data_IF_621014303134
#
_entry.id   IF_621014303134
#
_cell.length_a   1.000
_cell.length_b   1.000
_cell.length_c   1.000
_cell.angle_alpha   90.00
_cell.angle_beta   90.00
_cell.angle_gamma   90.00
#
_symmetry.space_group_name_H-M   'P 1'
#
loop_
_entity.id
_entity.type
_entity.pdbx_description
1 polymer ?
#
# COMPACT_ATOMS: atom_id res chain seq x y z
N UNK A 1 -34.52 -53.79 7.47
CA UNK A 1 -33.42 -53.30 8.30
C UNK A 1 -32.23 -53.25 8.30
N UNK A 2 -31.85 -51.91 7.66
CA UNK A 2 -30.37 -52.03 7.66
C UNK A 2 -29.64 -51.90 9.20
N UNK A 3 -28.54 -52.73 9.20
CA UNK A 3 -27.67 -52.40 9.83
C UNK A 3 -26.85 -51.35 10.53
N UNK A 4 -26.94 -50.88 11.58
CA UNK A 4 -26.16 -49.98 12.16
C UNK A 4 -25.00 -49.50 11.02
N UNK A 5 -24.24 -51.24 11.54
CA UNK A 5 -22.87 -50.63 10.43
C UNK A 5 -23.15 -50.37 8.87
N UNK A 6 -23.73 -50.75 8.90
CA UNK A 6 -24.05 -49.98 7.22
C UNK A 6 -25.04 -48.78 7.12
N UNK A 7 -25.27 -48.01 7.82
CA UNK A 7 -25.60 -46.48 7.92
C UNK A 7 -24.42 -45.69 8.33
N UNK A 8 -23.17 -46.11 9.23
CA UNK A 8 -21.94 -45.41 9.37
C UNK A 8 -21.05 -45.48 8.28
N UNK A 9 -21.12 -46.75 7.56
CA UNK A 9 -20.37 -46.70 6.15
C UNK A 9 -21.00 -45.92 5.47
N UNK A 10 -22.14 -45.63 5.07
CA UNK A 10 -22.97 -45.19 3.69
C UNK A 10 -22.74 -43.12 4.51
N UNK A 11 -22.52 -42.55 5.76
CA UNK A 11 -22.63 -41.65 6.21
C UNK A 11 -20.78 -41.54 5.79
N UNK A 12 -19.71 -42.73 5.91
CA UNK A 12 -18.65 -41.99 5.64
C UNK A 12 -18.23 -41.86 4.54
N UNK A 13 -18.54 -42.61 3.55
CA UNK A 13 -18.73 -42.57 2.20
C UNK A 13 -19.34 -41.19 1.45
N UNK A 14 -20.65 -40.73 2.32
CA UNK A 14 -21.26 -39.15 2.16
C UNK A 14 -19.58 -38.08 2.66
N UNK A 15 -19.53 -38.69 3.72
CA UNK A 15 -18.56 -37.59 4.01
C UNK A 15 -16.94 -37.39 3.46
N UNK A 16 -16.17 -38.86 2.68
CA UNK A 16 -15.52 -38.85 1.78
C UNK A 16 -15.93 -38.34 0.82
N UNK A 17 -16.85 -38.10 0.06
CA UNK A 17 -17.29 -37.65 -1.64
C UNK A 17 -17.09 -36.26 -1.18
N UNK A 18 -17.68 -35.51 -0.23
CA UNK A 18 -18.14 -34.45 0.19
C UNK A 18 -16.29 -33.74 0.29
N UNK A 19 -15.78 -34.18 1.25
CA UNK A 19 -14.30 -33.55 1.34
C UNK A 19 -13.35 -33.99 -0.11
N UNK A 20 -13.64 -34.80 -1.16
CA UNK A 20 -12.80 -34.93 -2.18
C UNK A 20 -13.58 -33.70 -2.99
N UNK A 21 -15.15 -33.87 -3.75
CA UNK A 21 -15.39 -32.44 -3.89
C UNK A 21 -15.17 -31.03 -3.56
N UNK A 22 -14.97 -30.87 -2.42
CA UNK A 22 -14.22 -29.70 -1.93
C UNK A 22 -12.65 -29.67 -2.15
N UNK A 23 -12.31 -30.62 -2.12
CA UNK A 23 -10.89 -30.16 -2.99
C UNK A 23 -10.51 -30.38 -4.04
N UNK A 24 -11.47 -30.93 -4.71
CA UNK A 24 -11.59 -30.21 -6.31
C UNK A 24 -11.90 -28.73 -6.42
N UNK A 25 -12.69 -28.27 -5.64
CA UNK A 25 -13.16 -26.76 -6.27
C UNK A 25 -11.95 -26.45 -5.20
N UNK A 26 -11.47 -26.62 -3.96
CA UNK A 26 -10.20 -25.51 -3.76
C UNK A 26 -8.66 -25.76 -4.70
N UNK A 27 -8.93 -26.51 -5.44
CA UNK A 27 -8.17 -27.29 -6.46
C UNK A 27 -8.04 -26.21 -7.66
N UNK A 28 -9.19 -26.05 -8.07
CA UNK A 28 -10.02 -25.05 -9.53
C UNK A 28 -9.91 -23.78 -9.05
N UNK A 29 -9.87 -23.15 -7.63
CA UNK A 29 -9.42 -21.97 -7.24
C UNK A 29 -8.70 -21.71 -7.12
N UNK A 30 -7.82 -22.38 -6.52
CA UNK A 30 -6.03 -21.95 -6.69
C UNK A 30 -5.38 -22.17 -7.83
N UNK A 31 -5.67 -22.69 -8.92
CA UNK A 31 -5.56 -22.58 -10.05
C UNK A 31 -5.68 -21.31 -11.05
N UNK A 32 -7.11 -20.94 -11.00
CA UNK A 32 -7.77 -19.74 -11.25
C UNK A 32 -6.87 -18.54 -10.60
N UNK A 33 -6.90 -18.46 -9.30
CA UNK A 33 -6.23 -17.79 -8.25
C UNK A 33 -4.32 -17.62 -8.96
N UNK A 34 -3.96 -18.90 -9.07
CA UNK A 34 -2.35 -18.55 -9.92
C UNK A 34 -2.53 -18.14 -11.12
N UNK A 35 -3.54 -18.14 -12.11
CA UNK A 35 -3.54 -17.51 -13.02
C UNK A 35 -4.10 -15.83 -13.06
N UNK A 36 -4.63 -15.76 -12.17
CA UNK A 36 -4.54 -14.32 -12.08
C UNK A 36 -3.06 -13.72 -11.39
N UNK A 37 -2.72 -13.81 -10.48
CA UNK A 37 -1.63 -13.75 -9.73
C UNK A 37 -0.57 -13.05 -11.15
N UNK A 38 -0.38 -14.29 -12.38
CA UNK A 38 0.47 -14.46 -13.05
C UNK A 38 0.48 -13.29 -14.26
N UNK A 39 -1.17 -12.91 -14.45
CA UNK A 39 -1.27 -11.57 -15.19
C UNK A 39 -1.04 -10.55 -14.72
N UNK A 40 -1.38 -10.22 -13.56
CA UNK A 40 -1.17 -9.39 -12.18
C UNK A 40 0.16 -9.17 -11.90
N UNK A 41 1.34 -10.22 -12.54
CA UNK A 41 2.76 -9.51 -11.96
C UNK A 41 3.45 -9.49 -13.81
N UNK A 42 2.53 -10.11 -14.70
CA UNK A 42 3.04 -9.50 -15.80
C UNK A 42 2.61 -8.12 -15.95
N UNK A 43 1.31 -7.54 -15.68
CA UNK A 43 1.02 -6.33 -15.34
C UNK A 43 2.03 -5.51 -14.86
N UNK A 44 2.69 -6.03 -13.35
CA UNK A 44 3.33 -5.09 -12.52
C UNK A 44 4.88 -4.94 -13.65
N UNK A 45 5.82 -6.00 -14.48
CA UNK A 45 6.74 -6.05 -15.12
C UNK A 45 6.63 -4.73 -16.23
N UNK A 46 5.05 -4.47 -16.69
CA UNK A 46 5.06 -3.46 -17.98
C UNK A 46 4.95 -2.50 -17.55
N UNK A 47 4.07 -2.08 -15.86
CA UNK A 47 4.47 -0.93 -15.54
C UNK A 47 5.98 -0.28 -14.89
N UNK A 48 6.42 -1.56 -14.52
CA UNK A 48 8.00 -0.96 -13.92
C UNK A 48 8.62 -0.63 -15.34
N UNK A 49 8.55 -1.47 -16.20
CA UNK A 49 9.42 -0.80 -17.61
C UNK A 49 8.85 0.29 -17.89
N UNK A 50 7.37 0.81 -17.91
CA UNK A 50 6.99 2.76 -18.48
C UNK A 50 7.49 2.92 -17.53
N UNK A 51 8.06 3.15 -16.21
CA UNK A 51 8.58 3.84 -15.30
C UNK A 51 9.96 4.24 -15.32
N UNK A 52 10.50 3.03 -16.12
CA UNK A 52 11.95 3.05 -16.74
C UNK A 52 12.33 3.97 -18.00
N UNK A 53 11.39 4.23 -18.89
CA UNK A 53 11.18 4.81 -19.86
C UNK A 53 10.87 6.44 -19.46
N UNK A 54 9.91 6.60 -18.74
CA UNK A 54 9.60 7.41 -18.48
C UNK A 54 10.78 8.44 -17.29
N UNK A 55 11.18 7.44 -16.76
CA UNK A 55 12.32 8.27 -15.96
C UNK A 55 13.05 9.12 -16.69
N UNK A 56 13.68 9.96 -16.03
CA UNK A 56 14.62 11.23 -16.58
C UNK A 56 15.95 10.71 -16.78
N UNK A 57 16.33 10.53 -17.98
CA UNK A 57 18.34 9.94 -18.02
C UNK A 57 18.94 10.97 -17.20
N UNK A 58 19.11 10.45 -16.53
CA UNK A 58 20.17 11.45 -15.54
C UNK A 58 21.50 11.53 -16.18
N UNK A 59 21.98 12.62 -16.73
CA UNK A 59 22.55 12.64 -17.63
C UNK A 59 24.13 11.94 -16.99
N UNK A 60 24.65 11.13 -17.62
CA UNK A 60 26.52 11.21 -17.06
C UNK A 60 27.07 9.84 -18.31
N UNK A 61 26.50 10.78 -19.47
CA UNK A 61 28.48 10.79 -20.72
C UNK A 61 29.29 11.83 -20.01
N UNK A 62 29.72 11.46 -18.62
CA UNK A 62 30.90 11.88 -18.32
C UNK A 62 32.35 11.52 -19.75
N UNK A 63 32.44 12.74 -19.79
CA UNK A 63 34.51 12.66 -19.95
C UNK A 63 34.42 12.95 -21.52
N UNK A 64 34.78 14.28 -21.89
CA UNK A 64 35.76 14.66 -22.83
C UNK A 64 36.10 16.49 -22.14
N UNK A 65 37.19 16.92 -21.62
CA UNK A 65 37.77 17.58 -22.10
C UNK A 65 37.90 18.93 -21.67
N UNK A 66 38.43 19.63 -20.61
CA UNK A 66 39.26 20.60 -20.59
C UNK A 66 38.83 22.11 -21.25
N UNK A 67 38.62 23.04 -19.92
CA UNK A 67 38.99 24.08 -20.46
C UNK A 67 39.21 25.01 -19.00
N UNK A 68 40.41 25.03 -18.67
CA UNK A 68 40.57 26.62 -17.90
C UNK A 68 39.91 27.74 -17.75
N UNK A 69 40.26 28.77 -17.13
CA UNK A 69 40.18 29.04 -15.70
C UNK A 69 39.41 30.25 -14.85
N UNK A 70 40.50 31.11 -13.71
CA UNK A 70 39.60 31.30 -12.66
C UNK A 70 39.22 32.92 -12.59
N UNK A 71 38.22 32.93 -11.16
CA UNK A 71 38.70 33.64 -10.36
C UNK A 71 37.57 34.68 -9.49
N UNK A 72 37.82 34.54 -8.54
CA UNK A 72 36.85 35.77 -7.42
C UNK A 72 35.63 35.29 -6.56
N UNK A 73 35.53 35.21 -4.99
CA UNK A 73 34.83 35.27 -4.19
C UNK A 73 33.82 36.14 -3.69
N UNK A 74 32.83 35.40 -3.73
CA UNK A 74 31.89 35.70 -2.41
C UNK A 74 30.76 34.97 -1.85
N UNK A 75 30.61 35.24 -0.64
CA UNK A 75 29.72 33.98 0.03
C UNK A 75 28.93 34.64 1.00
N UNK A 76 28.11 34.72 1.66
CA UNK A 76 27.05 33.64 0.87
C UNK A 76 25.60 34.84 1.06
N UNK A 77 24.15 33.75 0.33
CA UNK A 77 23.23 32.72 1.55
C UNK A 77 23.08 31.59 0.86
N UNK A 78 22.60 30.97 2.02
CA UNK A 78 22.15 29.77 1.99
C UNK A 78 20.92 29.64 1.83
N UNK A 79 20.91 29.18 0.80
CA UNK A 79 19.17 29.17 0.16
C UNK A 79 18.53 27.82 1.42
N UNK A 80 18.23 28.35 2.27
CA UNK A 80 17.31 27.94 2.97
C UNK A 80 16.41 26.50 2.71
N UNK A 81 16.67 25.50 3.32
CA UNK A 81 16.07 24.09 3.74
C UNK A 81 15.00 23.87 2.86
N UNK A 82 15.32 23.24 1.02
CA UNK A 82 14.34 23.15 0.38
C UNK A 82 13.51 22.23 0.74
N UNK A 83 12.29 23.43 0.47
CA UNK A 83 10.96 22.99 1.49
C UNK A 83 10.21 21.33 0.90
N UNK A 84 10.54 20.73 1.96
CA UNK A 84 9.65 18.88 1.37
C UNK A 84 8.99 18.52 0.15
N UNK A 85 9.67 18.28 -0.76
CA UNK A 85 8.87 18.05 -1.92
C UNK A 85 6.97 17.92 -1.31
N UNK A 86 5.96 18.65 -1.79
CA UNK A 86 5.36 18.71 -1.30
C UNK A 86 4.19 16.81 -1.39
N UNK A 87 4.23 16.26 -0.22
CA UNK A 87 3.80 14.94 -0.29
C UNK A 87 2.62 14.65 -1.21
N UNK A 88 2.77 14.11 -2.66
CA UNK A 88 1.57 14.00 -3.70
C UNK A 88 1.16 12.89 -3.20
N UNK A 89 0.01 13.04 -2.21
CA UNK A 89 -0.25 11.51 -1.94
C UNK A 89 -1.26 11.93 -3.29
N UNK A 90 -1.13 10.29 -4.01
CA UNK A 90 -1.79 10.40 -5.04
C UNK A 90 -3.21 9.58 -4.47
N UNK A 91 -4.40 10.31 -5.69
CA UNK A 91 -5.78 10.35 -5.34
C UNK A 91 -6.23 8.82 -4.97
N UNK A 92 -6.77 8.48 -3.76
CA UNK A 92 -7.25 7.29 -3.79
C UNK A 92 -7.83 6.64 -5.00
N UNK A 93 -7.94 5.79 -5.35
CA UNK A 93 -8.23 4.80 -6.20
C UNK A 93 -8.09 3.05 -6.00
N UNK A 94 -9.09 2.46 -6.29
CA UNK A 94 -9.81 1.26 -6.27
C UNK A 94 -8.34 0.32 -6.81
N UNK A 95 -7.47 -0.70 -5.66
CA UNK A 95 -6.17 -1.22 -6.76
C UNK A 95 -5.12 -0.13 -6.12
N UNK A 96 -5.10 0.65 -5.00
CA UNK A 96 -3.80 1.36 -4.56
C UNK A 96 -3.43 0.67 -3.81
N UNK A 97 -1.90 0.29 -3.84
CA UNK A 97 -1.41 -0.43 -3.42
C UNK A 97 -1.19 0.91 -1.90
N UNK A 98 -0.50 -0.01 -0.85
CA UNK A 98 -0.51 0.82 0.42
C UNK A 98 1.06 1.39 0.40
N UNK A 99 1.86 0.95 -0.10
CA UNK A 99 3.33 1.55 -0.26
C UNK A 99 3.34 2.92 -1.20
N UNK A 100 2.66 3.44 -1.75
CA UNK A 100 2.36 4.60 -2.82
C UNK A 100 1.77 5.72 -1.68
N UNK A 101 1.20 5.36 -0.96
CA UNK A 101 1.05 6.64 0.28
C UNK A 101 2.11 7.11 0.87
N UNK A 102 2.21 8.65 1.33
CA UNK A 102 3.39 8.64 1.89
C UNK A 102 3.32 8.19 3.46
N UNK A 103 4.47 7.77 4.37
CA UNK A 103 4.98 7.28 5.65
C UNK A 103 3.86 7.51 6.50
N UNK A 104 3.25 8.96 6.70
CA UNK A 104 2.24 9.43 7.24
C UNK A 104 1.27 9.00 7.05
N UNK A 105 0.76 8.73 6.15
CA UNK A 105 -0.81 8.30 5.76
C UNK A 105 -0.94 6.51 5.81
N UNK A 106 0.35 5.91 5.90
CA UNK A 106 0.25 4.66 5.97
C UNK A 106 -0.10 4.45 7.47
N UNK A 107 0.98 5.34 8.28
CA UNK A 107 0.35 5.11 10.13
C UNK A 107 -0.98 5.48 10.38
N UNK A 108 -1.29 6.33 9.63
CA UNK A 108 -2.99 6.62 9.67
C UNK A 108 -3.90 5.22 9.54
N UNK A 109 -3.67 4.76 8.59
CA UNK A 109 -4.43 3.49 7.82
C UNK A 109 -4.02 2.47 8.94
N UNK A 110 -3.21 2.52 9.14
CA UNK A 110 -2.35 1.47 10.58
C UNK A 110 -3.33 1.39 11.28
N UNK A 111 -3.21 2.65 12.08
CA UNK A 111 -3.88 3.00 13.49
C UNK A 111 -5.46 2.57 13.45
N UNK A 112 -5.92 2.98 12.17
CA UNK A 112 -7.75 2.42 12.47
C UNK A 112 -7.66 1.17 12.06
N UNK A 113 -6.99 0.18 10.49
CA UNK A 113 -7.14 -1.09 10.76
C UNK A 113 -7.13 -2.06 11.88
N UNK A 114 -6.31 -1.90 12.88
CA UNK A 114 -5.64 -2.01 14.14
C UNK A 114 -6.50 -2.17 15.19
N UNK A 115 -7.62 -0.68 15.18
CA UNK A 115 -8.33 -0.71 16.16
C UNK A 115 -9.98 -1.37 15.41
N UNK A 116 -10.08 -1.62 14.48
CA UNK A 116 -11.13 -2.44 13.30
C UNK A 116 -10.62 -3.97 13.98
N UNK A 117 -9.55 -4.10 13.81
CA UNK A 117 -9.22 -5.29 14.71
C UNK A 117 -9.55 -6.00 15.64
N UNK A 118 -9.24 -4.96 16.59
CA UNK A 118 -9.55 -4.69 18.35
C UNK A 118 -10.68 -4.52 18.44
N UNK A 119 -11.92 -4.75 17.44
CA UNK A 119 -13.21 -3.87 18.08
C UNK A 119 -13.18 -3.05 18.83
N UNK A 120 -12.53 -2.12 19.05
CA UNK A 120 -12.49 -0.52 19.82
C UNK A 120 -12.82 0.78 19.04
N UNK A 121 -13.99 0.28 18.21
CA UNK A 121 -14.82 1.92 17.80
C UNK A 121 -13.91 2.82 17.65
N UNK A 122 -14.81 3.92 16.96
CA UNK A 122 -14.45 4.97 16.00
C UNK A 122 -12.91 5.81 16.44
N UNK A 123 -12.30 5.95 15.38
CA UNK A 123 -10.94 6.54 16.15
C UNK A 123 -11.11 8.00 16.08
N UNK A 124 -10.77 8.65 17.16
CA UNK A 124 -10.89 10.39 16.98
C UNK A 124 -9.64 10.85 16.20
N UNK A 125 -9.84 11.79 15.56
CA UNK A 125 -8.37 12.84 15.24
C UNK A 125 -7.26 13.12 16.78
N UNK A 126 -8.42 13.45 17.63
CA UNK A 126 -7.62 13.69 18.80
C UNK A 126 -6.33 12.35 19.58
N UNK A 127 -7.27 11.42 19.43
CA UNK A 127 -6.46 10.65 19.83
C UNK A 127 -5.05 9.71 18.55
N UNK A 128 -6.04 9.89 17.23
CA UNK A 128 -4.91 9.83 16.40
C UNK A 128 -3.61 10.80 16.53
N UNK A 129 -3.81 11.83 16.84
CA UNK A 129 -2.57 12.62 16.86
C UNK A 129 -1.84 12.13 18.67
N UNK A 130 -2.27 11.72 19.09
CA UNK A 130 -1.98 11.29 20.56
C UNK A 130 -0.62 9.87 20.55
N UNK A 131 -1.62 9.21 19.10
CA UNK A 131 -0.69 7.83 18.81
C UNK A 131 0.30 7.86 18.13
N UNK A 132 0.26 9.47 17.19
CA UNK A 132 1.31 9.90 16.95
C UNK A 132 2.37 10.76 17.66
N UNK A 133 2.26 11.12 18.76
CA UNK A 133 2.98 11.57 19.54
C UNK A 133 3.06 12.79 18.84
N UNK A 134 1.81 13.56 18.35
CA UNK A 134 2.06 14.83 18.09
C UNK A 134 0.80 15.45 18.99
N UNK A 135 1.82 16.15 20.01
CA UNK A 135 1.11 17.16 20.76
C UNK A 135 -0.50 17.49 20.27
N UNK A 136 -1.43 17.46 21.10
CA UNK A 136 -3.18 17.46 20.78
C UNK A 136 -3.83 18.60 20.94
N UNK A 137 -2.60 19.71 20.00
CA UNK A 137 -2.71 20.70 19.89
C UNK A 137 -3.81 21.34 18.32
N UNK A 138 -5.05 22.10 18.28
CA UNK A 138 -5.93 21.93 17.46
C UNK A 138 -5.51 22.15 16.11
N UNK A 139 -4.52 23.27 15.68
CA UNK A 139 -3.67 22.86 14.97
C UNK A 139 -3.05 21.36 14.08
N UNK A 140 -3.15 20.79 15.57
CA UNK A 140 -2.42 19.55 14.47
C UNK A 140 -3.37 18.25 14.39
N UNK A 141 -4.77 18.91 15.55
CA UNK A 141 -5.91 17.62 15.13
C UNK A 141 -6.45 18.28 13.24
N UNK A 142 -6.61 19.43 13.43
CA UNK A 142 -7.41 19.99 11.80
C UNK A 142 -6.65 19.71 10.84
N UNK A 143 -4.75 19.41 10.58
CA UNK A 143 -4.11 19.13 9.87
C UNK A 143 -4.45 17.60 9.16
N UNK A 144 -4.76 17.27 10.68
CA UNK A 144 -5.12 15.26 10.78
C UNK A 144 -6.42 15.29 10.15
N UNK A 145 -7.32 15.76 10.50
CA UNK A 145 -8.59 15.81 9.95
C UNK A 145 -9.18 16.26 8.38
N UNK A 146 -7.93 17.40 7.95
CA UNK A 146 -7.80 17.88 6.50
C UNK A 146 -6.86 16.34 5.87
N UNK A 147 -6.12 15.92 6.41
CA UNK A 147 -5.25 14.72 5.69
C UNK A 147 -6.14 13.47 5.73
N UNK A 148 -6.89 13.50 6.76
CA UNK A 148 -8.09 12.27 6.38
C UNK A 148 -9.27 12.50 5.50
N UNK A 149 -9.85 13.55 5.55
CA UNK A 149 -10.76 13.67 4.33
C UNK A 149 -10.35 13.95 3.07
N UNK A 150 -9.09 14.16 2.99
CA UNK A 150 -8.42 13.73 0.78
C UNK A 150 -8.67 12.36 1.23
N UNK A 151 -8.56 11.46 1.80
CA UNK A 151 -8.97 10.07 1.82
C UNK A 151 -10.47 9.56 1.06
N UNK A 152 -11.17 10.63 1.67
CA UNK A 152 -12.65 10.48 0.98
C UNK A 152 -13.85 10.98 0.27
N UNK A 153 -12.90 11.90 -0.14
CA UNK A 153 -13.34 13.21 -0.69
C UNK A 153 -12.43 13.09 -1.76
N UNK A 154 -12.46 12.81 -3.42
CA UNK A 154 -11.28 13.61 -4.05
C UNK A 154 -11.53 14.72 -4.65
N UNK A 155 -10.45 15.85 -4.59
CA UNK A 155 -10.89 16.56 -5.48
C UNK A 155 -11.12 16.65 -6.86
#
# INVERSE_FOLDING_TARGET
>A
MPSVVGLLEQHELAARRRVDGLREEADRIQAELAAAEQEWQEWAIARRRVDTVLAPHGGNTAGTEVTEDPQVADAPPQPRDAAKPKSQVPMWREGLAWSVLSVDYQRILTALADRHRLHQGALTCQELAVTFGLDAVPAKVEALRSKAKRLVEPC
#
